data_IF_357785078572
#
_entry.id   IF_357785078572
#
_cell.length_a   1.000
_cell.length_b   1.000
_cell.length_c   1.000
_cell.angle_alpha   90.00
_cell.angle_beta   90.00
_cell.angle_gamma   90.00
#
_symmetry.space_group_name_H-M   'P 1'
#
loop_
_entity.id
_entity.type
_entity.pdbx_description
1 polymer ?
#
# COMPACT_ATOMS: atom_id res chain seq x y z
N UNK A 1 -8.47 6.57 -16.28
CA UNK A 1 -7.43 6.71 -14.97
C UNK A 1 -7.78 5.92 -14.10
N UNK A 2 -6.91 5.28 -13.34
CA UNK A 2 -7.05 4.49 -12.14
C UNK A 2 -7.37 5.17 -10.91
N UNK A 3 -8.17 4.54 -9.82
CA UNK A 3 -8.21 5.22 -8.58
C UNK A 3 -7.60 5.22 -7.88
N UNK A 4 -7.02 5.62 -6.72
CA UNK A 4 -6.14 5.70 -5.52
C UNK A 4 -7.23 5.42 -4.09
N UNK A 5 -6.65 3.94 -3.69
CA UNK A 5 -7.74 3.64 -2.42
C UNK A 5 -6.67 3.60 -1.24
N UNK A 6 -6.78 4.25 -0.31
CA UNK A 6 -5.85 4.00 0.86
C UNK A 6 -7.10 3.05 2.21
N UNK A 7 -5.89 1.94 2.69
CA UNK A 7 -6.48 0.95 3.05
C UNK A 7 -5.93 1.18 4.89
N UNK A 8 -6.48 1.54 5.46
CA UNK A 8 -5.80 1.99 7.00
C UNK A 8 -6.90 1.21 7.80
N UNK A 9 -6.28 1.39 9.34
CA UNK A 9 -6.79 1.11 10.49
C UNK A 9 -6.50 2.19 11.64
N UNK A 10 -7.16 1.85 12.61
CA UNK A 10 -6.95 2.88 13.99
C UNK A 10 -5.96 2.01 14.85
N UNK A 11 -6.09 0.52 14.73
CA UNK A 11 -5.11 -0.48 15.42
C UNK A 11 -4.19 -1.42 14.77
N UNK A 12 -3.45 -1.57 15.05
CA UNK A 12 -3.02 -2.90 14.28
C UNK A 12 -3.66 -4.17 14.61
N UNK A 13 -2.97 -5.04 13.92
CA UNK A 13 -3.65 -6.60 14.02
C UNK A 13 -5.10 -6.60 13.74
N UNK A 14 -5.93 -6.27 13.07
CA UNK A 14 -6.99 -5.74 12.78
C UNK A 14 -7.30 -6.66 11.39
N UNK A 15 -6.71 -7.43 10.71
CA UNK A 15 -6.28 -7.61 9.16
C UNK A 15 -5.99 -6.43 8.21
N UNK A 16 -5.99 -5.59 8.09
CA UNK A 16 -5.54 -4.21 7.00
C UNK A 16 -4.82 -5.00 5.94
N UNK A 17 -3.53 -5.62 6.33
CA UNK A 17 -2.57 -6.49 5.42
C UNK A 17 -3.58 -7.09 4.94
N UNK A 18 -4.19 -8.15 5.08
CA UNK A 18 -4.77 -9.38 4.74
C UNK A 18 -5.92 -8.46 3.75
N UNK A 19 -6.62 -7.74 4.59
CA UNK A 19 -7.71 -7.09 3.25
C UNK A 19 -7.08 -6.17 2.28
N UNK A 20 -5.99 -5.70 2.31
CA UNK A 20 -5.24 -5.44 1.13
C UNK A 20 -5.33 -6.56 0.14
N UNK A 21 -4.70 -7.38 0.46
CA UNK A 21 -4.24 -8.47 -0.44
C UNK A 21 -5.38 -8.86 -1.05
N UNK A 22 -6.57 -9.55 -0.29
CA UNK A 22 -7.47 -10.24 -0.67
C UNK A 22 -8.22 -9.22 -1.37
N UNK A 23 -8.53 -7.50 -1.53
CA UNK A 23 -9.34 -6.60 -2.49
C UNK A 23 -8.46 -6.54 -3.56
N UNK A 24 -7.13 -6.58 -3.42
CA UNK A 24 -6.45 -6.57 -4.65
C UNK A 24 -6.39 -7.78 -5.69
N UNK A 25 -6.40 -9.49 -4.83
CA UNK A 25 -6.44 -10.05 -5.74
C UNK A 25 -7.73 -10.14 -6.18
N UNK A 26 -9.12 -10.00 -5.70
CA UNK A 26 -10.56 -9.58 -6.19
C UNK A 26 -10.56 -9.07 -6.96
N UNK A 27 -9.99 -7.83 -7.54
CA UNK A 27 -9.54 -7.08 -8.32
C UNK A 27 -9.31 -7.38 -9.49
N UNK A 28 -8.24 -8.28 -9.33
CA UNK A 28 -7.59 -8.39 -10.45
C UNK A 28 -7.96 -9.91 -11.14
N UNK A 29 -8.62 -10.63 -10.75
CA UNK A 29 -9.74 -11.85 -11.45
C UNK A 29 -10.86 -10.93 -11.74
N UNK A 30 -11.11 -9.98 -11.81
CA UNK A 30 -12.02 -9.36 -12.29
C UNK A 30 -11.57 -8.69 -13.89
N UNK A 31 -10.37 -8.97 -13.79
CA UNK A 31 -9.82 -8.41 -14.90
C UNK A 31 -9.57 -6.83 -14.98
N UNK A 32 -9.00 -6.44 -13.83
CA UNK A 32 -8.86 -5.18 -13.47
C UNK A 32 -7.05 -4.64 -13.16
N UNK A 33 -6.52 -3.89 -13.47
CA UNK A 33 -4.60 -4.09 -13.03
C UNK A 33 -4.39 -3.72 -12.31
N UNK A 34 -4.11 -3.89 -11.54
CA UNK A 34 -3.70 -3.63 -9.55
C UNK A 34 -2.76 -4.05 -9.29
N UNK A 35 -2.64 -2.84 -8.30
CA UNK A 35 -0.92 -2.36 -7.90
C UNK A 35 -1.43 -2.10 -6.01
N UNK A 36 -0.71 -3.15 -5.51
CA UNK A 36 -0.28 -2.79 -4.38
C UNK A 36 0.66 -2.38 -4.10
N UNK A 37 0.55 -0.88 -2.82
CA UNK A 37 1.75 -0.52 -2.58
C UNK A 37 1.72 -0.58 -0.76
N UNK A 38 2.72 -0.81 -0.44
CA UNK A 38 3.04 -1.37 1.20
C UNK A 38 4.15 0.16 1.65
N UNK A 39 3.33 0.89 2.58
CA UNK A 39 3.96 2.05 2.87
C UNK A 39 4.24 1.76 4.30
N UNK A 40 3.88 0.71 4.93
CA UNK A 40 4.53 0.34 5.99
C UNK A 40 6.43 0.26 6.47
N UNK A 41 6.83 1.26 6.13
CA UNK A 41 8.08 1.22 5.64
C UNK A 41 8.95 0.94 7.12
N UNK A 42 9.49 -0.09 7.03
CA UNK A 42 10.46 -0.37 8.15
C UNK A 42 10.02 -2.15 8.57
N UNK A 43 8.58 -1.94 8.55
CA UNK A 43 7.77 -3.46 8.73
C UNK A 43 7.60 -4.31 7.78
N UNK A 44 7.62 -4.29 6.27
CA UNK A 44 7.18 -5.16 5.35
C UNK A 44 6.45 -5.94 5.52
N UNK A 45 4.96 -6.08 5.12
CA UNK A 45 4.06 -7.22 5.59
C UNK A 45 3.62 -7.14 4.14
N UNK A 46 3.07 -6.48 3.32
CA UNK A 46 2.32 -7.47 2.46
C UNK A 46 3.41 -8.75 1.17
N UNK A 47 4.84 -7.81 1.52
CA UNK A 47 5.29 -9.10 0.64
C UNK A 47 5.52 -10.73 1.18
N UNK A 48 5.19 -10.77 2.28
CA UNK A 48 4.82 -11.87 3.17
C UNK A 48 3.56 -12.75 3.02
N UNK A 49 2.56 -11.98 3.38
CA UNK A 49 1.02 -11.73 3.18
C UNK A 49 1.11 -12.50 1.40
N UNK A 50 1.68 -12.02 0.39
CA UNK A 50 1.70 -12.22 -0.93
C UNK A 50 2.55 -13.34 -1.60
N UNK A 51 3.07 -14.01 -0.48
CA UNK A 51 4.46 -14.67 -0.83
C UNK A 51 5.52 -14.15 -1.97
N UNK A 52 5.88 -12.98 -1.91
CA UNK A 52 7.06 -12.30 -2.83
C UNK A 52 8.24 -11.74 -2.38
N UNK A 53 8.59 -11.98 -0.93
CA UNK A 53 9.46 -11.66 0.14
C UNK A 53 10.93 -11.98 -0.37
N UNK A 54 10.85 -12.92 -1.40
CA UNK A 54 11.66 -13.47 -1.93
C UNK A 54 12.22 -12.63 -3.43
N UNK A 55 11.44 -12.13 -4.46
CA UNK A 55 11.44 -11.38 -5.44
C UNK A 55 11.45 -10.12 -5.38
N UNK A 56 12.05 -9.35 -4.35
CA UNK A 56 12.12 -7.74 -4.04
C UNK A 56 13.71 -7.21 -4.34
N UNK A 57 13.80 -6.60 -5.46
CA UNK A 57 14.92 -5.88 -5.96
C UNK A 57 15.33 -5.12 -5.31
N UNK A 58 14.25 -4.40 -5.68
CA UNK A 58 14.63 -2.59 -5.13
C UNK A 58 12.84 -2.60 -4.33
N UNK A 59 12.55 -1.59 -3.65
CA UNK A 59 11.36 -1.07 -2.79
C UNK A 59 10.76 0.44 -2.72
N UNK A 60 9.96 1.02 -2.32
CA UNK A 60 9.20 2.16 -2.53
C UNK A 60 10.05 3.24 -2.50
N UNK A 61 11.13 3.09 -1.40
CA UNK A 61 11.88 4.44 -1.25
C UNK A 61 13.32 4.42 -2.59
N UNK A 62 13.66 3.52 -2.99
CA UNK A 62 14.15 3.42 -4.29
C UNK A 62 13.79 4.51 -5.10
N UNK A 63 12.43 4.43 -5.43
CA UNK A 63 11.58 4.54 -6.13
C UNK A 63 11.49 6.25 -6.58
N UNK A 64 11.27 6.82 -4.74
CA UNK A 64 11.33 8.04 -4.81
C UNK A 64 12.32 8.54 -4.55
N UNK A 65 13.64 8.00 -4.20
CA UNK A 65 14.70 8.51 -4.45
C UNK A 65 15.33 8.72 -5.35
N UNK A 66 14.63 8.21 -6.73
CA UNK A 66 14.93 7.78 -8.50
C UNK A 66 16.94 7.26 -8.30
N UNK A 67 16.54 5.95 -8.09
CA UNK A 67 17.61 5.33 -7.28
C UNK A 67 17.36 4.43 -8.50
N UNK A 68 15.97 3.90 -8.84
CA UNK A 68 15.33 2.84 -9.52
C UNK A 68 14.58 3.53 -10.40
N UNK A 69 14.38 2.90 -11.80
CA UNK A 69 13.14 3.19 -12.26
C UNK A 69 11.45 1.91 -11.64
N UNK A 70 10.46 2.98 -11.35
CA UNK A 70 9.19 1.89 -11.12
C UNK A 70 9.32 0.28 -11.46
N UNK A 71 9.47 0.75 -12.91
CA UNK A 71 9.03 -0.80 -13.25
C UNK A 71 10.34 -1.95 -12.83
N UNK A 72 11.13 -1.17 -12.48
CA UNK A 72 12.49 -2.06 -11.67
C UNK A 72 11.84 -2.86 -10.04
N UNK A 73 11.49 -1.55 -9.68
CA UNK A 73 10.66 -2.09 -8.26
C UNK A 73 9.52 -3.14 -8.36
N UNK A 74 8.33 -2.80 -9.38
CA UNK A 74 6.91 -3.42 -9.43
C UNK A 74 7.38 -5.27 -9.54
N UNK A 75 6.89 -5.81 -8.70
CA UNK A 75 6.74 -7.27 -8.64
C UNK A 75 5.00 -8.09 -9.03
N UNK A 76 5.58 -8.77 -10.21
CA UNK A 76 3.98 -9.27 -10.53
C UNK A 76 3.80 -10.46 -9.68
N UNK A 77 2.66 -10.42 -9.66
CA UNK A 77 2.24 -11.38 -8.69
C UNK A 77 2.22 -12.95 -9.41
N UNK A 78 2.78 -13.99 -9.24
CA UNK A 78 2.70 -15.63 -9.64
C UNK A 78 0.98 -15.99 -10.29
N UNK A 79 -0.01 -15.81 -8.95
CA UNK A 79 -0.94 -16.34 -9.60
C UNK A 79 -2.13 -15.50 -10.00
N UNK A 80 -1.99 -14.01 -10.36
CA UNK A 80 -2.68 -13.52 -10.34
C UNK A 80 -1.99 -12.34 -11.50
N UNK A 81 -2.32 -12.62 -12.89
CA UNK A 81 -1.72 -11.73 -13.98
C UNK A 81 -1.81 -10.35 -13.98
N UNK A 82 -2.96 -9.44 -13.15
CA UNK A 82 -3.04 -8.28 -13.20
C UNK A 82 -2.36 -7.73 -11.77
N UNK A 83 -2.16 -8.57 -11.02
CA UNK A 83 -1.67 -8.14 -9.35
C UNK A 83 -0.06 -7.85 -9.61
N UNK A 84 0.26 -6.32 -8.96
CA UNK A 84 1.71 -5.98 -8.80
C UNK A 84 1.76 -5.46 -7.54
N UNK A 85 2.80 -5.58 -6.86
CA UNK A 85 3.40 -4.95 -5.49
C UNK A 85 4.49 -4.07 -5.62
N UNK A 86 4.49 -2.93 -5.40
CA UNK A 86 5.82 -2.50 -5.02
C UNK A 86 5.84 -1.86 -3.11
N UNK A 87 6.93 -2.98 -2.52
CA UNK A 87 6.98 -3.59 -1.81
C UNK A 87 7.77 -1.95 -0.38
N UNK A 88 7.44 -1.86 0.48
CA UNK A 88 7.97 -1.18 1.49
C UNK A 88 9.49 -1.43 1.94
N UNK A 89 10.49 -0.05 2.24
CA UNK A 89 11.99 -0.46 2.87
C UNK A 89 11.81 -1.06 4.11
N UNK A 90 12.62 -2.15 4.34
CA UNK A 90 12.86 -2.68 5.51
C UNK A 90 13.34 -2.04 6.30
N UNK A 91 14.32 -1.03 5.96
CA UNK A 91 15.52 -0.32 7.18
C UNK A 91 15.56 1.05 7.01
N UNK A 92 14.27 1.62 6.56
CA UNK A 92 14.67 3.01 6.32
C UNK A 92 13.37 3.54 7.22
N UNK A 93 13.68 5.07 7.59
CA UNK A 93 12.87 6.00 8.70
C UNK A 93 11.99 5.81 7.65
N UNK A 94 10.60 6.19 8.61
CA UNK A 94 8.79 6.13 8.33
C UNK A 94 8.96 7.68 7.48
N UNK A 95 9.47 8.80 7.75
CA UNK A 95 9.67 9.78 6.45
C UNK A 95 10.32 9.38 4.89
N UNK A 96 11.27 8.72 5.15
CA UNK A 96 11.71 8.61 3.53
C UNK A 96 11.26 8.79 2.68
N UNK A 97 9.66 8.46 2.68
CA UNK A 97 8.79 8.90 1.66
C UNK A 97 7.94 9.83 1.97
N UNK A 98 8.33 11.08 1.51
CA UNK A 98 7.22 12.65 1.91
C UNK A 98 5.30 12.37 1.05
N UNK A 99 4.55 13.74 1.53
CA UNK A 99 3.62 13.48 0.96
C UNK A 99 4.07 13.80 -0.59
N UNK A 100 4.55 14.49 -1.11
CA UNK A 100 5.07 15.05 -2.32
C UNK A 100 5.78 14.06 -3.29
N UNK A 101 6.29 13.03 -3.00
CA UNK A 101 6.98 11.71 -3.38
C UNK A 101 5.31 10.84 -4.07
N UNK A 102 4.78 10.98 -3.09
CA UNK A 102 3.52 10.28 -2.36
C UNK A 102 2.50 10.12 -3.84
N UNK A 103 2.34 11.71 -3.64
CA UNK A 103 1.64 12.44 -5.37
C UNK A 103 2.59 12.38 -6.69
N UNK A 104 3.35 12.02 -6.53
CA UNK A 104 4.14 12.33 -7.64
C UNK A 104 3.71 10.76 -8.30
N UNK A 105 4.61 9.60 -7.19
CA UNK A 105 3.99 8.24 -7.50
C UNK A 105 3.12 7.87 -7.65
N UNK A 106 1.38 8.36 -7.15
CA UNK A 106 0.41 7.78 -7.49
C UNK A 106 -0.31 8.53 -8.99
N UNK A 107 -0.08 9.34 -9.23
CA UNK A 107 -0.29 10.09 -10.12
C UNK A 107 0.27 9.04 -11.54
N UNK A 108 1.55 9.04 -11.63
CA UNK A 108 2.09 7.87 -12.66
C UNK A 108 1.56 6.50 -12.40
N UNK A 109 1.18 6.31 -11.51
CA UNK A 109 0.82 4.77 -11.61
C UNK A 109 -1.23 4.85 -12.18
N UNK A 110 -1.70 5.78 -11.98
CA UNK A 110 -3.13 6.27 -12.29
C UNK A 110 -2.88 5.78 -13.79
N UNK A 111 -2.43 6.32 -14.56
CA UNK A 111 -1.78 6.09 -15.79
C UNK A 111 -2.04 4.77 -16.48
N UNK A 112 -1.27 3.84 -15.53
CA UNK A 112 -1.26 2.77 -15.91
C UNK A 112 -1.81 1.62 -15.33
N UNK A 113 -2.45 1.61 -14.15
CA UNK A 113 -3.11 0.97 -13.39
C UNK A 113 -4.26 1.15 -13.24
N UNK A 114 -5.68 0.45 -13.20
CA UNK A 114 -6.90 0.37 -12.96
C UNK A 114 -7.28 0.92 -11.39
N UNK A 115 -6.68 0.12 -10.04
CA UNK A 115 -6.65 0.83 -9.51
C UNK A 115 -5.33 1.12 -8.32
N UNK A 116 -4.74 1.81 -7.91
CA UNK A 116 -3.95 1.50 -6.83
C UNK A 116 -4.16 1.76 -5.03
N UNK A 117 -3.76 0.28 -4.69
CA UNK A 117 -4.31 0.12 -3.34
C UNK A 117 -3.07 0.39 -2.15
N UNK A 118 -3.12 1.28 -1.18
CA UNK A 118 -1.90 1.45 -0.45
C UNK A 118 -2.02 1.03 0.80
N UNK A 119 -1.22 0.27 1.61
CA UNK A 119 -1.70 -0.19 2.83
C UNK A 119 -0.74 0.83 3.83
N UNK A 120 -1.66 1.47 4.17
CA UNK A 120 -0.99 2.26 5.20
C UNK A 120 -1.00 1.78 6.49
N UNK A 121 0.59 2.77 7.46
CA UNK A 121 0.43 2.33 8.77
C UNK A 121 -0.80 2.43 9.41
N UNK A 122 -0.88 1.62 10.78
CA UNK A 122 -1.54 1.59 11.51
C UNK A 122 -1.94 3.09 11.95
N UNK A 123 -2.82 3.39 12.87
CA UNK A 123 -2.97 4.71 13.71
C UNK A 123 -2.82 6.20 12.92
N UNK A 124 -2.71 6.96 13.64
CA UNK A 124 -2.60 8.45 13.19
C UNK A 124 -0.65 8.86 13.18
N UNK A 125 -0.06 8.03 13.19
CA UNK A 125 1.24 7.85 13.48
C UNK A 125 2.12 8.52 12.19
N UNK A 126 3.50 8.58 12.87
CA UNK A 126 4.17 9.75 11.89
C UNK A 126 4.13 8.51 10.21
N UNK A 127 4.01 9.29 9.25
CA UNK A 127 3.56 8.61 7.86
C UNK A 127 2.46 7.86 7.33
N UNK A 128 1.34 8.20 8.46
CA UNK A 128 0.15 8.24 8.02
C UNK A 128 -0.56 8.95 6.95
N UNK A 129 -0.04 10.26 7.48
CA UNK A 129 -0.55 11.80 6.44
C UNK A 129 0.21 11.70 4.92
N UNK A 130 1.69 11.32 4.78
CA UNK A 130 2.65 11.05 4.17
C UNK A 130 2.04 9.84 2.97
N UNK A 131 1.15 8.32 3.10
CA UNK A 131 0.73 7.20 2.67
C UNK A 131 -0.36 7.88 1.94
N UNK A 132 -1.55 8.80 2.54
CA UNK A 132 -2.49 9.15 2.16
C UNK A 132 -2.36 9.86 1.22
N UNK A 133 -1.51 10.86 0.72
CA UNK A 133 -1.33 11.71 0.01
C UNK A 133 -1.48 11.63 -1.21
N UNK A 134 -2.64 12.05 -1.96
CA UNK A 134 -3.05 11.76 -3.57
C UNK A 134 -4.15 10.41 -3.57
N UNK A 135 -4.93 10.19 -2.21
CA UNK A 135 -5.68 9.28 -2.01
C UNK A 135 -7.19 9.76 -2.63
N UNK A 136 -8.08 8.77 -3.56
CA UNK A 136 -9.45 9.44 -3.87
C UNK A 136 -10.52 9.01 -2.50
N UNK A 137 -10.16 7.47 -2.20
CA UNK A 137 -10.57 6.98 -1.03
C UNK A 137 -9.95 6.31 -0.21
N UNK A 138 -10.95 6.05 0.97
CA UNK A 138 -9.92 4.81 2.46
C UNK A 138 -10.95 3.86 2.79
N UNK A 139 -10.52 3.03 2.76
CA UNK A 139 -11.00 1.87 3.45
C UNK A 139 -10.40 2.05 4.77
N UNK A 140 -11.48 2.02 5.97
CA UNK A 140 -11.35 1.96 7.27
C UNK A 140 -11.16 0.57 7.78
N UNK A 141 -10.25 0.02 8.09
CA UNK A 141 -10.75 -1.97 8.99
C UNK A 141 -10.66 -1.47 10.15
N UNK A 142 -11.84 -2.25 10.81
CA UNK A 142 -11.98 -2.32 12.19
C UNK A 142 -12.36 -3.98 12.89
N UNK A 143 -12.25 -4.57 14.14
CA UNK A 143 -12.62 -5.65 14.66
C UNK A 143 -14.20 -4.97 15.09
N UNK A 144 -14.82 -5.93 15.71
CA UNK A 144 -16.28 -5.37 16.48
C UNK A 144 -15.74 -5.04 18.10
N UNK A 145 -14.85 -4.94 18.38
CA UNK A 145 -13.92 -5.21 19.67
C UNK A 145 -14.36 -3.53 19.75
N UNK A 146 -14.83 -3.01 21.05
CA UNK A 146 -14.83 -1.18 21.30
C UNK A 146 -13.45 -0.67 21.48
N UNK A 147 -12.80 -0.86 21.30
CA UNK A 147 -11.11 -0.15 21.10
C UNK A 147 -10.96 -0.04 20.26
N UNK A 148 -11.18 -1.31 19.17
CA UNK A 148 -10.99 -1.10 17.86
C UNK A 148 -11.73 -0.09 17.03
N UNK A 149 -13.49 -0.52 17.69
CA UNK A 149 -14.09 1.04 17.00
C UNK A 149 -13.57 2.21 16.75
N UNK A 150 -12.94 2.81 18.35
CA UNK A 150 -12.80 4.40 18.98
C UNK A 150 -11.55 4.32 17.90
N UNK A 151 -10.72 3.59 18.13
CA UNK A 151 -9.51 4.03 17.08
C UNK A 151 -9.47 4.46 15.48
N UNK A 152 -10.64 3.32 14.98
CA UNK A 152 -11.12 3.63 14.04
C UNK A 152 -11.89 4.90 13.53
N UNK A 153 -12.33 5.25 14.63
CA UNK A 153 -13.06 6.37 14.76
C UNK A 153 -12.28 7.81 14.26
N UNK A 154 -11.18 7.53 15.53
CA UNK A 154 -10.28 9.07 15.17
C UNK A 154 -9.79 9.06 13.74
N UNK A 155 -9.91 8.57 13.16
CA UNK A 155 -9.27 8.06 11.63
C UNK A 155 -10.09 8.65 10.43
N UNK A 156 -11.42 8.63 10.70
CA UNK A 156 -12.51 8.93 10.10
C UNK A 156 -12.53 10.43 10.47
#
# INVERSE_FOLDING_TARGET
>A
MGEVIVITSGKGGVGKTTTTANLGSSLALEGKKVVLIDTDIGLRNLDVVMGLENRIVYDIVDVVEEKCKLRQALIKDKRFKELYLLPAAQTRDKSAVNEEQMRALTSKLKEEFDYILIDCPAGIEQGFKNAIAGANRAIVVTTAEISSIRDADRII
#
